data_IF_778772419645
#
_entry.id   IF_778772419645
#
_cell.length_a   1.000
_cell.length_b   1.000
_cell.length_c   1.000
_cell.angle_alpha   90.00
_cell.angle_beta   90.00
_cell.angle_gamma   90.00
#
_symmetry.space_group_name_H-M   'P 1'
#
loop_
_entity.id
_entity.type
_entity.pdbx_description
1 polymer ?
#
# COMPACT_ATOMS: atom_id res chain seq x y z
N UNK A 1 4.53 10.22 22.36
CA UNK A 1 5.09 8.95 21.80
C UNK A 1 5.03 9.12 20.52
N UNK A 2 6.51 8.39 19.55
CA UNK A 2 6.49 8.43 18.25
C UNK A 2 7.48 6.91 17.70
N UNK A 3 7.24 6.60 16.37
CA UNK A 3 7.93 6.01 15.88
C UNK A 3 8.59 6.47 14.59
N UNK A 4 9.62 5.91 14.45
CA UNK A 4 11.13 6.53 13.61
C UNK A 4 11.74 5.37 12.79
N UNK A 5 11.77 5.44 11.56
CA UNK A 5 12.43 4.41 10.96
C UNK A 5 13.63 4.61 11.21
N UNK A 6 14.21 4.00 11.25
CA UNK A 6 15.74 4.00 11.37
C UNK A 6 16.58 4.43 9.96
N UNK A 7 17.43 5.49 10.31
CA UNK A 7 17.97 5.95 8.73
C UNK A 7 17.91 7.59 8.44
N UNK A 8 16.32 7.98 9.22
CA UNK A 8 15.89 9.21 8.88
C UNK A 8 16.58 10.07 9.34
N UNK A 9 16.06 11.22 9.33
CA UNK A 9 16.81 12.32 10.15
C UNK A 9 15.20 12.95 10.39
N UNK A 10 15.25 13.18 11.85
CA UNK A 10 13.67 13.65 12.76
C UNK A 10 14.06 15.25 13.09
N UNK A 11 13.20 16.12 12.58
CA UNK A 11 13.59 17.42 13.18
C UNK A 11 12.42 17.71 14.45
N UNK A 12 13.23 17.94 15.35
CA UNK A 12 12.41 18.35 16.63
C UNK A 12 12.67 19.93 17.41
N UNK A 13 12.02 20.32 17.37
CA UNK A 13 11.40 21.91 17.52
C UNK A 13 11.33 21.43 19.41
N UNK A 14 12.20 22.54 19.97
CA UNK A 14 12.70 22.73 21.18
C UNK A 14 11.88 24.61 21.26
N UNK A 15 10.52 25.00 22.11
CA UNK A 15 10.72 26.05 22.74
C UNK A 15 11.24 26.45 23.97
N UNK A 16 12.22 27.87 23.90
CA UNK A 16 12.53 27.92 25.06
C UNK A 16 12.35 29.43 25.12
N UNK A 17 12.14 29.62 26.82
CA UNK A 17 11.05 31.07 27.04
C UNK A 17 12.47 32.14 28.26
N UNK A 18 12.71 33.03 28.29
CA UNK A 18 13.56 33.21 29.09
C UNK A 18 12.23 34.11 30.38
N UNK A 19 12.16 33.29 31.49
CA UNK A 19 11.20 34.14 32.71
C UNK A 19 11.63 34.76 33.05
N UNK A 20 12.80 35.56 32.90
CA UNK A 20 13.62 36.54 34.07
C UNK A 20 13.58 38.05 33.88
N UNK A 21 13.98 39.25 34.39
CA UNK A 21 14.29 40.22 33.66
C UNK A 21 14.97 40.63 33.43
N UNK A 22 16.18 40.02 32.89
CA UNK A 22 17.18 40.72 32.74
C UNK A 22 17.79 39.93 30.89
N UNK A 23 18.36 40.44 30.22
CA UNK A 23 18.84 39.57 28.52
C UNK A 23 20.15 38.46 29.01
N UNK A 24 19.48 37.37 28.69
CA UNK A 24 20.01 35.92 29.04
C UNK A 24 21.33 35.52 27.86
N UNK A 25 21.76 34.73 28.39
CA UNK A 25 22.89 34.22 27.32
C UNK A 25 23.00 33.07 27.60
N UNK A 26 22.58 31.77 27.15
CA UNK A 26 22.26 30.07 27.49
C UNK A 26 22.44 29.17 26.39
N UNK A 27 23.08 28.26 26.43
CA UNK A 27 23.27 27.41 25.36
C UNK A 27 22.07 26.13 25.60
N UNK A 28 20.98 26.10 24.49
CA UNK A 28 20.17 24.62 24.73
C UNK A 28 20.69 23.50 23.94
N UNK A 29 20.75 22.13 24.85
CA UNK A 29 21.07 21.32 24.13
C UNK A 29 20.20 20.24 24.42
N UNK A 30 19.74 19.34 23.30
CA UNK A 30 18.97 18.55 22.62
C UNK A 30 19.99 17.05 22.87
N UNK A 31 18.96 16.23 23.65
CA UNK A 31 19.81 14.99 23.66
C UNK A 31 18.96 13.45 23.43
N UNK A 32 19.05 12.84 22.74
CA UNK A 32 18.71 11.14 23.54
C UNK A 32 19.09 10.33 23.95
N UNK A 33 18.61 9.70 24.85
CA UNK A 33 18.84 9.23 26.54
C UNK A 33 19.78 10.63 27.08
N UNK A 34 21.44 10.23 27.23
CA UNK A 34 22.40 10.95 27.39
C UNK A 34 23.12 10.86 26.03
N UNK A 35 22.60 10.35 25.01
CA UNK A 35 23.86 11.28 23.72
C UNK A 35 23.38 12.51 23.37
N UNK A 36 24.37 13.59 23.07
CA UNK A 36 23.93 14.98 22.16
C UNK A 36 23.93 14.53 21.20
N UNK A 37 22.29 14.93 21.05
CA UNK A 37 22.07 15.38 19.41
C UNK A 37 22.44 16.77 18.81
N UNK A 38 22.38 17.59 19.41
CA UNK A 38 23.20 19.05 18.74
C UNK A 38 22.96 20.45 20.20
N UNK A 39 23.81 21.46 19.72
CA UNK A 39 23.47 22.59 21.16
C UNK A 39 23.38 23.48 20.33
N UNK A 40 22.23 24.35 20.94
CA UNK A 40 22.42 25.98 19.81
C UNK A 40 23.01 26.86 21.19
N UNK A 41 23.58 27.96 20.55
CA UNK A 41 24.07 29.07 21.81
C UNK A 41 22.83 29.82 21.32
N UNK A 42 22.18 31.10 22.63
CA UNK A 42 21.24 31.93 22.57
C UNK A 42 21.70 33.27 23.22
N UNK A 43 22.06 33.90 22.40
CA UNK A 43 22.39 35.52 23.00
C UNK A 43 21.79 36.57 22.88
N UNK A 44 21.73 37.57 24.62
CA UNK A 44 20.97 38.55 24.35
C UNK A 44 19.58 38.51 24.44
N UNK A 45 18.93 37.36 25.31
CA UNK A 45 17.51 36.98 25.12
C UNK A 45 16.63 37.81 26.01
N UNK A 46 15.87 38.35 24.96
CA UNK A 46 14.87 39.49 25.80
C UNK A 46 14.14 39.00 26.51
N UNK A 47 14.08 39.43 28.02
CA UNK A 47 13.18 39.09 28.99
C UNK A 47 11.67 38.66 28.64
N UNK A 48 11.34 37.67 28.98
CA UNK A 48 9.94 37.15 28.97
C UNK A 48 9.59 36.73 27.38
N UNK A 49 10.95 36.73 26.48
CA UNK A 49 10.70 36.44 25.10
C UNK A 49 10.78 34.87 24.56
N UNK A 50 10.14 34.55 23.88
CA UNK A 50 10.40 33.11 23.44
C UNK A 50 10.71 32.66 22.43
N UNK A 51 11.97 31.39 22.21
CA UNK A 51 12.05 31.28 20.73
C UNK A 51 11.96 29.74 20.45
N UNK A 52 12.07 29.50 19.27
CA UNK A 52 11.93 28.17 18.63
C UNK A 52 13.20 27.79 18.10
N UNK A 53 13.40 26.60 18.76
CA UNK A 53 14.92 26.20 18.18
C UNK A 53 14.31 24.57 17.06
N UNK A 54 15.30 24.46 15.81
CA UNK A 54 15.41 23.16 15.42
C UNK A 54 16.28 22.37 15.40
N UNK A 55 16.53 21.15 15.94
CA UNK A 55 17.36 20.70 15.84
C UNK A 55 17.39 18.87 15.01
N UNK A 56 18.31 19.11 14.07
CA UNK A 56 17.91 17.78 13.07
C UNK A 56 18.53 16.61 13.79
N UNK A 57 18.18 15.21 14.21
CA UNK A 57 18.34 13.84 14.36
C UNK A 57 18.46 12.95 13.51
N UNK A 58 19.85 12.51 13.38
CA UNK A 58 20.07 11.62 11.96
C UNK A 58 20.30 10.67 12.84
N UNK A 59 19.05 9.69 12.69
CA UNK A 59 18.98 8.35 13.16
C UNK A 59 19.72 7.02 12.61
N UNK A 60 20.81 7.25 11.74
CA UNK A 60 21.66 6.29 10.83
C UNK A 60 22.83 5.80 12.16
N UNK A 61 22.33 4.45 12.28
CA UNK A 61 22.99 3.83 13.20
C UNK A 61 23.22 3.76 14.78
N UNK A 62 21.59 4.84 15.07
CA UNK A 62 21.09 4.35 16.18
C UNK A 62 20.46 2.76 16.38
N UNK A 63 20.64 2.21 17.47
CA UNK A 63 20.37 0.86 17.52
C UNK A 63 18.32 1.07 17.59
N UNK A 64 18.18 0.14 17.46
CA UNK A 64 16.17 -0.08 17.61
C UNK A 64 15.72 -0.34 19.14
N UNK A 65 15.26 0.67 19.47
CA UNK A 65 15.00 0.34 20.58
C UNK A 65 13.98 1.87 20.91
N UNK A 66 13.40 2.43 22.27
CA UNK A 66 12.64 3.04 23.08
C UNK A 66 13.53 4.28 23.68
N UNK A 67 13.52 5.59 23.07
CA UNK A 67 14.63 6.51 23.30
C UNK A 67 13.89 7.51 24.37
N UNK A 68 14.23 8.36 25.58
CA UNK A 68 13.87 9.50 25.68
C UNK A 68 14.72 10.66 25.17
N UNK A 69 13.91 11.71 24.43
CA UNK A 69 14.60 12.88 24.26
C UNK A 69 14.35 13.86 25.56
N UNK A 70 15.75 14.54 25.78
CA UNK A 70 15.89 15.24 26.92
C UNK A 70 16.23 16.84 26.36
N UNK A 71 15.71 17.79 26.59
CA UNK A 71 16.29 19.27 25.80
C UNK A 71 16.76 20.14 27.51
N UNK A 72 17.65 20.58 27.07
CA UNK A 72 18.40 21.44 28.19
C UNK A 72 18.76 22.65 28.01
N UNK A 73 18.49 23.54 29.01
CA UNK A 73 19.28 24.64 28.79
C UNK A 73 20.08 24.74 30.01
N UNK A 74 21.23 25.52 29.84
CA UNK A 74 22.35 25.70 30.57
C UNK A 74 22.16 26.85 31.62
N UNK A 75 21.99 26.73 33.05
CA UNK A 75 22.00 27.81 34.15
C UNK A 75 22.58 28.85 33.76
N UNK A 76 21.62 29.76 33.89
CA UNK A 76 22.20 31.07 34.34
C UNK A 76 22.83 31.88 35.25
N UNK A 77 23.15 33.11 35.29
CA UNK A 77 23.73 33.38 36.48
C UNK A 77 22.56 34.15 37.43
N UNK A 78 22.27 34.05 38.78
CA UNK A 78 21.41 34.35 39.34
C UNK A 78 20.10 33.43 39.33
N UNK A 79 20.19 32.57 38.46
CA UNK A 79 19.12 31.71 38.49
C UNK A 79 18.93 30.74 39.57
N UNK A 80 17.35 30.50 40.58
CA UNK A 80 17.28 29.76 41.41
C UNK A 80 16.18 28.52 40.77
N UNK A 81 15.57 28.91 39.94
CA UNK A 81 14.88 27.86 39.69
C UNK A 81 15.59 27.00 38.35
N UNK A 82 15.94 26.13 38.41
CA UNK A 82 16.26 25.46 37.64
C UNK A 82 16.18 24.12 36.43
N UNK A 83 15.13 23.76 37.31
CA UNK A 83 14.20 22.30 37.21
C UNK A 83 13.40 22.78 36.13
N UNK A 84 13.07 23.94 35.77
CA UNK A 84 12.32 24.15 34.55
C UNK A 84 13.44 24.45 32.90
N UNK A 85 14.78 24.42 33.22
CA UNK A 85 15.73 24.12 32.14
C UNK A 85 16.14 22.85 31.33
N UNK A 86 14.77 21.72 32.05
CA UNK A 86 15.06 20.35 31.86
C UNK A 86 13.47 19.81 31.13
N UNK A 87 13.47 19.14 30.01
CA UNK A 87 12.26 18.79 29.11
C UNK A 87 12.19 17.46 28.43
N UNK A 88 11.77 16.51 29.63
CA UNK A 88 12.05 15.26 29.10
C UNK A 88 10.28 14.80 27.76
N UNK A 89 10.93 14.07 26.95
CA UNK A 89 9.91 13.75 25.85
C UNK A 89 10.10 12.42 25.13
N UNK A 90 9.02 11.31 25.28
CA UNK A 90 9.44 10.20 24.74
C UNK A 90 8.42 9.05 25.54
N UNK A 91 8.40 8.04 24.89
CA UNK A 91 9.29 7.37 24.27
C UNK A 91 9.07 7.72 22.56
N UNK A 92 10.73 7.77 22.14
CA UNK A 92 10.68 7.38 20.70
C UNK A 92 11.39 6.55 20.17
N UNK A 93 10.45 5.77 19.60
CA UNK A 93 10.58 4.04 18.90
C UNK A 93 11.57 4.59 17.69
N UNK A 94 12.77 3.40 17.64
CA UNK A 94 13.39 3.38 16.28
C UNK A 94 13.80 2.02 15.65
N UNK A 95 12.83 1.99 14.65
CA UNK A 95 12.80 0.65 14.19
C UNK A 95 13.18 0.48 13.12
N UNK A 96 13.43 -0.64 12.04
CA UNK A 96 13.56 -1.14 10.74
C UNK A 96 12.04 -0.44 10.03
N UNK A 97 12.02 -0.38 8.43
CA UNK A 97 10.95 -0.34 8.10
C UNK A 97 10.41 -1.37 7.44
N UNK A 98 9.62 -1.78 7.91
CA UNK A 98 9.04 -2.92 7.11
C UNK A 98 8.26 -2.52 5.69
N UNK A 99 7.81 -3.58 4.86
CA UNK A 99 7.28 -3.21 3.36
C UNK A 99 6.09 -3.70 3.34
N UNK A 100 4.76 -3.61 3.18
CA UNK A 100 3.62 -4.29 2.22
C UNK A 100 3.63 -4.43 0.64
N UNK A 101 3.93 -5.40 0.16
CA UNK A 101 3.74 -6.18 -0.98
C UNK A 101 2.85 -6.67 -1.39
N UNK A 102 2.36 -6.25 -2.81
CA UNK A 102 1.60 -7.02 -3.85
C UNK A 102 2.23 -8.04 -4.59
N UNK A 103 1.72 -9.57 -4.25
CA UNK A 103 2.70 -10.86 -4.78
C UNK A 103 1.76 -11.75 -5.53
N UNK A 104 2.18 -12.33 -6.78
CA UNK A 104 3.36 -11.70 -7.68
C UNK A 104 3.39 -10.15 -7.83
N UNK A 105 4.49 -9.22 -8.16
CA UNK A 105 4.19 -8.11 -8.26
C UNK A 105 4.07 -7.89 -9.67
N UNK A 106 3.76 -8.89 -10.78
CA UNK A 106 2.87 -8.58 -11.88
C UNK A 106 2.38 -10.10 -12.39
N UNK A 107 0.99 -10.16 -13.17
CA UNK A 107 0.74 -10.72 -13.21
C UNK A 107 -0.48 -10.71 -14.96
N UNK A 108 0.43 -11.80 -15.43
CA UNK A 108 -0.53 -11.57 -17.06
C UNK A 108 -1.35 -12.33 -17.33
N UNK A 109 -2.22 -12.02 -17.79
CA UNK A 109 -3.49 -12.78 -18.57
C UNK A 109 -3.76 -12.60 -19.69
N UNK A 110 -4.27 -13.88 -20.75
CA UNK A 110 -4.39 -13.98 -21.78
C UNK A 110 -5.79 -14.40 -22.51
N UNK A 111 -6.91 -14.54 -20.84
CA UNK A 111 -7.80 -15.25 -21.26
C UNK A 111 -8.82 -14.20 -20.40
N UNK A 112 -10.30 -14.25 -20.48
CA UNK A 112 -11.35 -13.76 -19.95
C UNK A 112 -11.71 -14.69 -18.50
N UNK A 113 -12.74 -14.52 -17.98
CA UNK A 113 -13.26 -15.53 -16.81
C UNK A 113 -12.33 -16.40 -16.02
N UNK A 114 -10.84 -16.08 -16.13
CA UNK A 114 -10.06 -16.64 -15.54
C UNK A 114 -9.68 -16.05 -14.14
N UNK A 115 -9.53 -16.86 -13.32
CA UNK A 115 -9.62 -16.34 -11.73
C UNK A 115 -8.06 -16.58 -11.32
N UNK A 116 -7.14 -15.87 -10.59
CA UNK A 116 -6.37 -15.23 -10.17
C UNK A 116 -6.08 -15.29 -8.55
N UNK A 117 -4.93 -15.32 -8.07
CA UNK A 117 -4.88 -14.86 -6.45
C UNK A 117 -3.72 -13.82 -6.52
N UNK A 118 -3.98 -13.00 -5.61
CA UNK A 118 -2.45 -12.05 -5.55
C UNK A 118 -2.69 -11.73 -3.88
N UNK A 119 -1.19 -12.35 -3.40
CA UNK A 119 -1.08 -11.95 -2.00
C UNK A 119 -0.79 -10.57 -1.76
N UNK A 120 -1.17 -9.70 -0.52
CA UNK A 120 -0.70 -8.45 0.18
C UNK A 120 0.39 -9.51 1.47
N UNK A 121 1.27 -9.15 1.24
CA UNK A 121 2.45 -9.73 2.10
C UNK A 121 3.17 -8.66 2.89
N UNK A 122 3.57 -8.75 4.20
CA UNK A 122 4.30 -8.18 5.35
C UNK A 122 5.48 -8.55 5.09
N UNK A 123 6.77 -7.56 5.02
CA UNK A 123 8.07 -8.08 4.65
C UNK A 123 8.58 -7.46 5.92
N UNK A 124 9.73 -8.02 6.66
CA UNK A 124 10.77 -7.44 7.46
C UNK A 124 10.09 -6.74 8.73
N UNK A 125 8.98 -7.32 9.05
CA UNK A 125 8.32 -7.12 10.00
C UNK A 125 9.58 -6.96 11.27
N UNK A 126 9.57 -5.83 12.57
CA UNK A 126 10.42 -5.82 13.72
C UNK A 126 9.35 -6.52 14.71
N UNK A 127 9.57 -7.48 16.14
CA UNK A 127 8.64 -7.23 16.72
C UNK A 127 8.65 -6.33 17.72
N UNK A 128 9.95 -5.77 17.92
CA UNK A 128 9.74 -4.21 19.02
C UNK A 128 8.84 -2.97 18.41
N UNK A 129 8.65 -3.19 17.47
CA UNK A 129 7.36 -2.39 16.28
C UNK A 129 5.92 -2.77 17.18
N UNK A 130 5.83 -3.93 18.10
CA UNK A 130 4.56 -3.85 18.94
C UNK A 130 3.10 -3.80 17.89
N UNK A 131 3.24 -4.58 16.98
CA UNK A 131 2.12 -4.20 15.80
C UNK A 131 0.96 -5.53 15.84
N UNK A 132 -0.50 -4.60 16.30
CA UNK A 132 -1.60 -5.47 16.74
C UNK A 132 -2.36 -4.87 15.66
N UNK A 133 -2.48 -3.87 14.83
CA UNK A 133 -3.24 -2.80 13.80
C UNK A 133 -2.51 -3.74 12.29
N UNK A 134 -3.42 -3.70 11.05
CA UNK A 134 -2.83 -3.52 9.69
C UNK A 134 -4.07 -2.95 9.15
N UNK A 135 -3.73 -2.21 8.30
CA UNK A 135 -4.58 -1.57 7.25
C UNK A 135 -4.11 -1.46 6.15
N UNK A 136 -4.93 -1.63 4.95
CA UNK A 136 -4.50 -1.27 3.93
C UNK A 136 -5.55 -1.25 2.81
N UNK A 137 -5.39 -0.59 1.48
CA UNK A 137 -6.04 -0.16 0.98
C UNK A 137 -5.61 -0.93 -0.68
N UNK A 138 -6.57 -1.69 -1.84
CA UNK A 138 -5.88 -1.81 -3.15
C UNK A 138 -6.78 -0.81 -4.02
N UNK A 139 -6.57 -0.59 -4.69
CA UNK A 139 -7.29 0.12 -5.94
C UNK A 139 -6.89 -0.67 -7.15
N UNK A 140 -8.17 -0.47 -8.06
CA UNK A 140 -7.71 -1.51 -9.15
C UNK A 140 -8.30 -0.66 -10.33
N UNK A 141 -8.60 -1.66 -11.24
CA UNK A 141 -9.59 -0.77 -12.57
C UNK A 141 -11.19 -2.03 -12.65
N UNK A 142 -11.98 -1.35 -12.46
CA UNK A 142 -13.01 -2.33 -12.13
C UNK A 142 -13.83 -2.76 -13.90
N UNK A 143 -13.32 -2.34 -14.79
CA UNK A 143 -13.65 -2.43 -16.12
C UNK A 143 -12.48 -3.60 -16.60
N UNK A 144 -11.77 -3.69 -16.05
CA UNK A 144 -10.18 -5.00 -16.43
C UNK A 144 -10.38 -6.48 -15.36
N UNK A 145 -11.21 -6.32 -13.97
CA UNK A 145 -11.15 -7.34 -12.87
C UNK A 145 -12.63 -7.02 -12.13
N UNK A 146 -12.79 -8.26 -11.97
CA UNK A 146 -13.62 -8.04 -11.05
C UNK A 146 -13.45 -9.26 -9.86
N UNK A 147 -13.69 -8.43 -8.21
CA UNK A 147 -13.60 -8.98 -6.96
C UNK A 147 -14.32 -10.61 -6.99
N UNK A 148 -13.40 -11.76 -6.62
CA UNK A 148 -13.93 -12.69 -6.36
C UNK A 148 -14.12 -13.41 -4.98
N UNK A 149 -13.43 -13.13 -4.06
CA UNK A 149 -12.82 -13.85 -2.61
C UNK A 149 -11.69 -12.42 -2.23
N UNK A 150 -11.81 -12.33 -0.78
CA UNK A 150 -10.87 -11.62 0.25
C UNK A 150 -10.61 -12.58 1.06
N UNK A 151 -9.72 -12.97 1.09
CA UNK A 151 -9.22 -13.60 2.34
C UNK A 151 -8.20 -13.55 3.39
N UNK A 152 -8.44 -13.60 4.36
CA UNK A 152 -7.15 -13.28 5.77
C UNK A 152 -6.05 -14.37 5.48
N UNK A 153 -4.96 -14.27 5.23
CA UNK A 153 -3.52 -14.63 5.68
C UNK A 153 -3.21 -15.77 6.68
N UNK A 154 -2.79 -16.24 6.36
CA UNK A 154 -1.75 -17.07 7.82
C UNK A 154 -1.05 -15.86 8.88
N UNK A 155 -0.24 -14.75 7.75
CA UNK A 155 0.51 -13.85 8.97
C UNK A 155 0.19 -13.78 10.27
N UNK A 156 -0.80 -13.16 9.86
CA UNK A 156 -1.37 -12.43 11.58
C UNK A 156 -2.14 -13.57 12.47
N UNK A 157 -2.89 -14.46 11.77
CA UNK A 157 -3.30 -15.99 12.58
C UNK A 157 -1.82 -16.77 13.29
N UNK A 158 -1.01 -16.64 13.14
CA UNK A 158 0.13 -17.64 13.48
C UNK A 158 0.10 -17.83 14.93
N UNK A 159 -0.08 -18.63 15.50
CA UNK A 159 0.08 -18.86 16.82
C UNK A 159 1.08 -18.50 17.77
N UNK A 160 2.17 -17.90 17.26
CA UNK A 160 3.30 -17.63 18.21
C UNK A 160 2.95 -16.10 18.75
N UNK A 161 1.87 -15.66 17.71
CA UNK A 161 1.08 -14.42 18.83
C UNK A 161 -0.25 -14.16 18.82
N UNK A 162 -0.76 -14.70 17.37
CA UNK A 162 -2.37 -14.58 17.40
C UNK A 162 -2.91 -15.60 19.24
N UNK A 163 -2.45 -15.18 20.12
CA UNK A 163 -3.29 -15.69 21.01
C UNK A 163 -4.52 -15.83 21.02
N UNK A 164 -5.54 -14.78 21.18
CA UNK A 164 -7.22 -14.93 21.29
C UNK A 164 -7.76 -14.17 19.95
N UNK A 165 -6.89 -14.68 18.97
CA UNK A 165 -8.30 -14.38 17.67
C UNK A 165 -7.74 -13.25 16.88
N UNK A 166 -8.04 -12.89 15.55
CA UNK A 166 -7.96 -11.61 14.91
C UNK A 166 -9.25 -11.47 14.44
N UNK A 167 -9.66 -10.32 14.29
CA UNK A 167 -10.39 -9.66 13.37
C UNK A 167 -9.90 -8.80 12.07
N UNK A 168 -10.72 -9.84 11.12
CA UNK A 168 -10.98 -9.52 9.77
C UNK A 168 -12.05 -8.79 9.13
N UNK A 169 -11.69 -7.57 8.95
CA UNK A 169 -13.10 -7.06 7.96
C UNK A 169 -12.20 -6.23 6.27
N UNK A 170 -13.23 -6.43 5.56
CA UNK A 170 -12.69 -5.79 4.33
C UNK A 170 -13.92 -5.33 3.65
N UNK A 171 -13.90 -4.61 2.62
CA UNK A 171 -15.33 -4.09 1.68
C UNK A 171 -14.56 -4.20 0.18
N UNK A 172 -15.16 -4.10 -0.48
CA UNK A 172 -14.95 -4.19 -1.75
C UNK A 172 -16.34 -3.43 -2.58
N UNK A 173 -15.90 -2.04 -2.73
CA UNK A 173 -16.30 -0.74 -3.23
C UNK A 173 -15.86 0.24 -4.28
N UNK A 174 -16.30 1.23 -4.14
CA UNK A 174 -16.08 2.82 -4.80
C UNK A 174 -16.30 3.14 -4.24
N UNK A 175 -14.71 4.11 -4.04
CA UNK A 175 -14.95 5.18 -2.76
C UNK A 175 -14.83 6.73 -4.00
N UNK A 176 -15.07 7.82 -3.23
CA UNK A 176 -15.14 9.27 -4.09
C UNK A 176 -13.34 9.40 -4.51
N UNK A 177 -12.69 8.97 -3.51
CA UNK A 177 -10.92 9.48 -3.70
C UNK A 177 -10.21 8.74 -4.38
N UNK A 178 -10.37 7.25 -3.92
CA UNK A 178 -10.20 5.91 -4.14
C UNK A 178 -10.52 5.35 -5.67
N UNK A 179 -11.42 5.63 -6.37
CA UNK A 179 -12.33 4.69 -7.15
C UNK A 179 -12.45 3.47 -6.81
N UNK A 180 -12.41 2.11 -7.75
CA UNK A 180 -13.07 0.87 -7.45
C UNK A 180 -11.34 0.17 -6.48
N UNK A 181 -12.25 -0.26 -5.15
CA UNK A 181 -11.12 -0.33 -4.55
C UNK A 181 -11.66 -1.64 -3.26
N UNK A 182 -10.41 -2.05 -2.71
CA UNK A 182 -10.59 -3.16 -1.39
C UNK A 182 -10.26 -2.88 -0.08
N UNK A 183 -10.44 -2.34 0.81
CA UNK A 183 -10.00 -1.76 2.29
C UNK A 183 -10.13 -2.91 3.10
N UNK A 184 -9.00 -3.49 3.61
CA UNK A 184 -9.01 -4.40 4.10
C UNK A 184 -8.05 -3.76 6.02
N UNK A 185 -9.04 -4.27 6.91
CA UNK A 185 -8.56 -4.02 8.06
C UNK A 185 -8.38 -5.54 8.94
N UNK A 186 -7.03 -5.32 9.58
CA UNK A 186 -6.39 -6.64 10.41
C UNK A 186 -6.52 -6.22 11.70
N UNK A 187 -7.31 -7.02 12.46
CA UNK A 187 -6.92 -6.00 14.12
C UNK A 187 -6.47 -7.99 15.13
N UNK A 188 -5.63 -8.04 15.71
CA UNK A 188 -4.75 -8.79 16.68
C UNK A 188 -5.59 -8.68 18.19
N UNK A 189 -6.32 -9.77 18.87
CA UNK A 189 -7.23 -9.48 19.80
C UNK A 189 -6.35 -9.75 20.79
N UNK A 190 -6.94 -8.15 21.92
CA UNK A 190 -5.90 -8.41 22.94
C UNK A 190 -6.46 -9.56 23.90
N UNK A 191 -6.08 -10.05 25.13
CA UNK A 191 -6.57 -10.47 26.19
C UNK A 191 -7.68 -9.67 26.66
N UNK A 192 -8.67 -10.35 27.60
CA UNK A 192 -9.32 -10.24 28.54
C UNK A 192 -9.64 -8.22 29.16
N UNK A 193 -8.45 -8.09 29.46
CA UNK A 193 -8.08 -6.54 29.57
C UNK A 193 -7.41 -5.99 29.08
N UNK A 194 -7.44 -6.07 27.72
CA UNK A 194 -7.27 -5.56 26.58
C UNK A 194 -5.31 -4.92 26.28
N UNK A 195 -4.55 -6.17 27.01
CA UNK A 195 -2.99 -6.27 26.57
C UNK A 195 -2.80 -7.44 26.01
N UNK A 196 -1.66 -6.81 24.98
CA UNK A 196 -1.07 -7.77 24.45
C UNK A 196 0.27 -7.92 24.59
N UNK A 197 0.60 -9.32 24.68
CA UNK A 197 1.37 -9.42 25.51
C UNK A 197 3.06 -10.86 24.29
N UNK A 198 2.15 -10.71 23.05
CA UNK A 198 2.83 -10.97 21.89
C UNK A 198 2.51 -10.43 20.45
N UNK A 199 3.72 -10.29 19.62
CA UNK A 199 4.26 -9.55 18.50
C UNK A 199 4.21 -10.50 17.20
N UNK A 200 3.55 -9.83 15.68
CA UNK A 200 3.93 -10.12 14.78
C UNK A 200 4.94 -9.70 14.48
N UNK A 201 6.40 -10.92 13.63
CA UNK A 201 7.33 -10.36 13.14
C UNK A 201 7.91 -11.08 11.62
N UNK A 202 8.70 -10.74 11.23
CA UNK A 202 9.52 -11.43 9.81
C UNK A 202 8.22 -10.98 8.49
N UNK A 203 8.17 -12.12 7.84
CA UNK A 203 7.63 -12.16 6.40
C UNK A 203 6.61 -12.83 6.73
N UNK A 204 4.98 -12.47 6.07
CA UNK A 204 4.37 -13.50 5.44
C UNK A 204 3.23 -12.66 4.86
N UNK A 205 2.45 -13.65 4.66
CA UNK A 205 0.91 -13.06 3.97
C UNK A 205 -0.26 -12.52 4.82
N UNK A 206 -0.63 -10.80 4.94
CA UNK A 206 -1.61 -10.55 5.73
C UNK A 206 -2.93 -10.98 4.71
N UNK A 207 -3.50 -10.90 3.29
CA UNK A 207 -4.49 -11.52 2.97
C UNK A 207 -4.64 -11.42 1.44
N UNK A 208 -5.39 -12.53 0.95
CA UNK A 208 -5.37 -13.46 -0.32
C UNK A 208 -6.44 -12.38 -1.02
N UNK A 209 -6.26 -12.01 -2.46
CA UNK A 209 -7.14 -11.41 -3.11
C UNK A 209 -7.62 -12.34 -4.28
N UNK A 210 -8.70 -12.49 -4.09
CA UNK A 210 -8.90 -13.52 -5.48
C UNK A 210 -9.74 -12.85 -6.74
N UNK A 211 -8.84 -12.30 -7.61
CA UNK A 211 -9.87 -11.99 -8.88
C UNK A 211 -9.93 -12.39 -9.65
N UNK A 212 -10.95 -11.96 -11.03
CA UNK A 212 -11.68 -12.52 -12.17
C UNK A 212 -11.40 -11.69 -13.20
N UNK A 213 -10.61 -11.85 -14.90
CA UNK A 213 -10.21 -11.53 -15.58
C UNK A 213 -11.75 -10.79 -16.41
N UNK A 214 -12.45 -9.65 -16.70
CA UNK A 214 -13.47 -9.08 -16.83
C UNK A 214 -13.09 -8.35 -18.69
N UNK A 215 -12.55 -7.97 -18.97
CA UNK A 215 -12.15 -7.24 -20.23
C UNK A 215 -10.78 -7.81 -21.09
N UNK A 216 -11.02 -8.01 -22.13
CA UNK A 216 -9.76 -8.44 -23.08
C UNK A 216 -10.13 -7.76 -24.24
N UNK A 217 -9.20 -7.02 -25.25
CA UNK A 217 -8.91 -6.95 -26.40
C UNK A 217 -8.88 -7.81 -27.64
N UNK A 218 -9.36 -7.62 -28.40
CA UNK A 218 -9.22 -8.27 -30.04
C UNK A 218 -7.96 -7.61 -31.13
N UNK A 219 -7.43 -8.52 -31.41
CA UNK A 219 -6.30 -7.64 -32.48
C UNK A 219 -4.47 -7.63 -31.27
N UNK A 220 -3.64 -8.62 -32.29
CA UNK A 220 -2.51 -9.19 -31.46
C UNK A 220 -1.28 -8.09 -31.72
N UNK A 221 -2.17 -7.00 -32.48
CA UNK A 221 -0.86 -5.71 -32.87
C UNK A 221 -1.41 -4.93 -31.43
N UNK A 222 -2.42 -5.07 -30.62
CA UNK A 222 -2.96 -4.05 -29.75
C UNK A 222 -1.93 -4.25 -28.62
N UNK A 223 -1.08 -3.49 -27.95
CA UNK A 223 -0.84 -3.63 -26.48
C UNK A 223 -1.62 -4.01 -25.59
N UNK A 224 -1.39 -4.81 -24.47
CA UNK A 224 -1.86 -5.14 -23.72
C UNK A 224 -2.03 -4.20 -22.63
N UNK A 225 -3.40 -4.26 -21.74
CA UNK A 225 -4.12 -3.28 -21.18
C UNK A 225 -3.69 -3.62 -19.82
N UNK A 226 -3.77 -2.28 -19.49
CA UNK A 226 -2.64 -2.39 -18.05
C UNK A 226 -4.01 -2.21 -16.39
N UNK A 227 -3.84 -2.92 -15.39
CA UNK A 227 -4.26 -2.46 -14.48
C UNK A 227 -2.92 -1.94 -13.03
N UNK A 228 -2.87 -1.02 -12.40
CA UNK A 228 -1.75 -0.97 -11.30
C UNK A 228 -3.17 -1.23 -10.21
N UNK A 229 -2.25 -2.23 -9.84
CA UNK A 229 -2.76 -3.12 -8.73
C UNK A 229 -1.98 -2.20 -6.97
N UNK A 230 -2.41 -0.67 -6.76
CA UNK A 230 -1.94 0.34 -6.22
C UNK A 230 -2.56 0.03 -4.93
N UNK A 231 -1.13 0.00 -3.82
CA UNK A 231 -1.39 0.42 -2.19
C UNK A 231 -1.49 1.50 -2.20
N UNK A 232 -2.81 1.77 -1.37
CA UNK A 232 -3.16 3.21 -0.78
C UNK A 232 -3.30 3.04 0.84
N UNK A 233 -3.59 3.74 1.24
CA UNK A 233 -4.17 4.47 3.03
C UNK A 233 -3.52 3.21 3.80
N UNK A 234 -2.15 2.90 3.56
CA UNK A 234 -1.51 1.65 4.28
C UNK A 234 -0.99 2.65 5.92
N UNK A 235 -1.43 1.35 7.11
CA UNK A 235 -1.22 1.22 7.98
C UNK A 235 -0.90 0.33 9.05
N UNK A 236 0.19 0.86 9.67
CA UNK A 236 0.41 -0.27 10.73
C UNK A 236 0.49 0.31 12.18
N UNK A 237 -0.30 -0.25 12.91
CA UNK A 237 -0.64 0.61 14.64
C UNK A 237 -0.30 -0.50 15.40
N UNK A 238 0.83 -0.14 16.54
CA UNK A 238 1.58 -0.55 17.56
C UNK A 238 0.19 -0.89 18.60
N UNK A 239 0.73 -1.01 19.90
CA UNK A 239 -0.31 -1.44 20.48
C UNK A 239 -0.47 0.14 21.99
N UNK A 240 0.40 0.47 21.83
CA UNK A 240 0.27 2.30 22.32
C UNK A 240 -0.84 2.79 21.08
N UNK A 241 -1.33 2.45 20.28
CA UNK A 241 -1.95 2.91 19.42
C UNK A 241 -1.40 4.24 18.44
N UNK A 242 -0.26 3.84 18.41
CA UNK A 242 0.60 4.95 17.30
C UNK A 242 1.10 4.23 16.39
N UNK A 243 0.53 5.05 15.13
CA UNK A 243 1.13 4.65 14.03
C UNK A 243 2.86 4.18 13.56
N UNK A 244 3.07 2.89 12.74
CA UNK A 244 4.41 2.67 12.73
C UNK A 244 4.90 2.82 11.35
N UNK A 245 5.96 3.88 11.21
CA UNK A 245 6.88 3.70 9.94
C UNK A 245 6.32 2.56 8.69
N UNK A 246 5.38 2.37 7.46
CA UNK A 246 5.69 1.27 6.72
C UNK A 246 5.55 1.62 5.06
N UNK A 247 6.56 1.17 4.54
CA UNK A 247 6.61 1.09 3.06
C UNK A 247 6.14 -0.10 2.03
N UNK A 248 5.34 1.06 1.05
CA UNK A 248 5.12 -0.35 0.29
C UNK A 248 5.50 -0.67 -1.25
N UNK A 249 4.56 -1.55 -1.69
CA UNK A 249 5.27 -1.93 -2.96
C UNK A 249 4.36 -2.73 -3.76
N UNK A 250 3.78 -1.92 -5.11
CA UNK A 250 2.68 -1.69 -5.93
C UNK A 250 2.56 -3.16 -6.72
N UNK A 251 1.41 -3.79 -7.16
CA UNK A 251 1.02 -4.82 -8.22
C UNK A 251 0.55 -4.14 -9.15
N UNK A 252 1.40 -4.98 -10.40
CA UNK A 252 0.89 -4.59 -11.59
C UNK A 252 -0.46 -6.17 -12.56
N UNK A 253 -1.47 -5.51 -12.96
CA UNK A 253 -1.71 -6.59 -14.31
C UNK A 253 -2.11 -6.33 -15.40
N UNK A 254 -1.38 -7.59 -16.31
CA UNK A 254 -1.53 -7.17 -17.98
C UNK A 254 -2.61 -8.50 -18.35
N UNK A 255 -3.35 -7.99 -19.31
CA UNK A 255 -4.24 -8.73 -20.27
C UNK A 255 -3.95 -8.15 -21.46
N UNK A 256 -3.28 -9.34 -22.10
CA UNK A 256 -3.22 -9.33 -23.51
C UNK A 256 -4.05 -9.89 -24.65
N UNK A 257 -4.02 -9.07 -25.76
CA UNK A 257 -5.30 -8.97 -26.26
C UNK A 257 -5.50 -10.09 -27.55
N UNK A 258 -6.36 -11.06 -27.29
CA UNK A 258 -6.86 -12.51 -28.12
C UNK A 258 -6.73 -12.04 -29.28
N UNK A 259 -6.81 -12.84 -30.75
CA UNK A 259 -6.93 -12.78 -31.95
C UNK A 259 -7.75 -12.41 -32.92
N UNK A 260 -7.65 -11.25 -33.74
CA UNK A 260 -9.20 -10.39 -34.03
C UNK A 260 -10.69 -11.44 -34.37
N UNK A 261 -9.70 -12.95 -35.06
CA UNK A 261 -10.64 -13.65 -35.23
C UNK A 261 -11.26 -14.84 -34.02
N UNK A 262 -10.37 -14.54 -32.69
CA UNK A 262 -11.32 -15.44 -32.03
C UNK A 262 -12.20 -14.42 -31.41
N UNK A 263 -13.83 -14.25 -31.72
CA UNK A 263 -14.48 -13.84 -31.38
C UNK A 263 -15.55 -14.65 -30.38
N UNK A 264 -15.69 -15.31 -29.64
CA UNK A 264 -15.93 -16.38 -28.68
C UNK A 264 -14.99 -16.10 -27.49
N UNK A 265 -14.04 -15.59 -26.99
CA UNK A 265 -13.07 -15.71 -26.06
C UNK A 265 -12.44 -16.97 -25.56
N UNK A 266 -12.43 -17.95 -26.77
CA UNK A 266 -12.06 -19.29 -25.91
C UNK A 266 -10.73 -19.64 -26.10
N UNK A 267 -9.93 -18.94 -26.65
CA UNK A 267 -8.17 -18.72 -27.21
C UNK A 267 -8.16 -19.67 -27.99
N UNK A 268 -9.08 -19.29 -29.25
CA UNK A 268 -8.45 -20.24 -30.47
C UNK A 268 -9.52 -19.36 -31.51
N UNK A 269 -8.73 -20.05 -32.58
CA UNK A 269 -9.71 -19.60 -34.55
C UNK A 269 -10.56 -20.68 -34.75
N UNK A 270 -11.65 -21.17 -34.65
CA UNK A 270 -11.71 -22.09 -35.25
C UNK A 270 -13.45 -21.84 -35.46
N UNK A 271 -14.25 -23.48 -36.02
CA UNK A 271 -15.24 -23.37 -36.75
C UNK A 271 -16.47 -22.10 -36.01
N UNK A 272 -16.63 -22.61 -34.83
CA UNK A 272 -17.26 -21.84 -34.07
C UNK A 272 -17.28 -20.10 -34.41
N UNK A 273 -16.22 -19.67 -34.34
CA UNK A 273 -16.20 -18.35 -34.45
C UNK A 273 -16.42 -17.86 -36.03
N UNK A 274 -16.30 -18.68 -37.03
CA UNK A 274 -16.37 -18.66 -38.59
C UNK A 274 -18.23 -18.56 -38.07
N UNK A 275 -18.82 -19.59 -37.60
CA UNK A 275 -20.15 -19.47 -37.40
C UNK A 275 -20.76 -18.80 -36.59
N UNK A 276 -20.33 -17.38 -36.20
CA UNK A 276 -21.10 -16.91 -35.07
C UNK A 276 -20.89 -15.65 -35.99
N UNK A 277 -19.90 -15.21 -36.85
CA UNK A 277 -19.92 -13.68 -37.65
C UNK A 277 -21.00 -14.32 -38.49
N UNK A 278 -20.34 -15.68 -39.55
CA UNK A 278 -21.78 -16.12 -40.76
C UNK A 278 -23.33 -15.16 -39.99
N UNK A 279 -23.36 -16.18 -38.93
CA UNK A 279 -25.01 -15.79 -38.33
C UNK A 279 -25.46 -14.33 -38.42
N UNK A 280 -24.31 -13.58 -38.18
CA UNK A 280 -24.62 -12.29 -38.92
C UNK A 280 -24.76 -11.69 -40.11
N UNK A 281 -24.50 -12.35 -40.83
CA UNK A 281 -23.81 -12.02 -42.44
C UNK A 281 -25.37 -11.05 -42.70
N UNK A 282 -24.73 -9.94 -43.20
CA UNK A 282 -25.68 -8.79 -43.95
C UNK A 282 -26.05 -7.96 -43.08
N UNK A 283 -25.87 -7.82 -41.63
CA UNK A 283 -26.60 -7.25 -40.44
C UNK A 283 -25.65 -5.78 -40.58
N UNK A 284 -26.31 -4.95 -40.22
CA UNK A 284 -25.57 -3.38 -39.89
C UNK A 284 -26.08 -3.03 -38.40
N UNK A 285 -26.42 -1.48 -37.94
CA UNK A 285 -26.69 -1.15 -36.72
C UNK A 285 -27.88 -1.37 -36.83
N UNK A 286 -28.62 -1.53 -35.68
CA UNK A 286 -30.55 -1.86 -35.84
C UNK A 286 -30.97 -2.95 -36.63
N UNK A 287 -30.02 -3.57 -36.65
CA UNK A 287 -31.08 -5.08 -37.20
C UNK A 287 -30.70 -6.00 -36.38
N UNK A 288 -31.45 -6.98 -36.15
CA UNK A 288 -31.69 -7.89 -35.02
C UNK A 288 -30.43 -9.06 -34.66
N UNK A 289 -29.70 -9.19 -36.24
CA UNK A 289 -28.57 -9.84 -35.93
C UNK A 289 -26.93 -9.15 -35.55
N UNK A 290 -27.43 -7.67 -35.64
CA UNK A 290 -26.46 -6.87 -35.80
C UNK A 290 -26.01 -7.25 -34.28
N UNK A 291 -24.44 -7.25 -34.14
CA UNK A 291 -23.41 -8.16 -33.07
C UNK A 291 -22.16 -6.62 -33.31
N UNK A 292 -21.73 -5.85 -32.55
CA UNK A 292 -20.63 -4.88 -33.27
C UNK A 292 -19.54 -5.91 -33.29
N UNK A 293 -19.35 -6.92 -32.00
CA UNK A 293 -18.12 -7.57 -32.05
C UNK A 293 -18.16 -8.32 -33.42
N UNK A 294 -18.84 -9.31 -34.08
CA UNK A 294 -18.59 -9.58 -35.15
C UNK A 294 -18.58 -8.32 -36.80
N UNK A 295 -18.49 -7.20 -36.46
CA UNK A 295 -18.17 -6.41 -37.48
C UNK A 295 -16.30 -5.95 -37.21
N UNK A 296 -15.68 -6.87 -37.71
CA UNK A 296 -14.11 -7.35 -37.41
C UNK A 296 -13.15 -6.16 -37.87
N UNK A 297 -13.81 -5.37 -39.40
CA UNK A 297 -12.64 -4.63 -39.75
C UNK A 297 -13.40 -3.54 -39.43
N UNK A 298 -15.12 -3.19 -38.79
CA UNK A 298 -15.26 -1.99 -37.91
C UNK A 298 -15.96 -1.15 -38.86
N UNK A 299 -16.38 -1.60 -39.86
CA UNK A 299 -16.77 -0.47 -41.35
C UNK A 299 -18.65 -0.07 -40.97
N UNK A 300 -18.87 -0.65 -40.09
CA UNK A 300 -20.33 -0.45 -39.58
C UNK A 300 -21.47 -1.68 -40.59
N UNK A 301 -20.66 -3.03 -41.08
CA UNK A 301 -21.47 -3.74 -41.87
C UNK A 301 -20.62 -5.23 -41.53
N UNK A 302 -21.13 -6.20 -41.43
CA UNK A 302 -20.65 -7.50 -41.23
C UNK A 302 -21.36 -8.45 -42.81
N UNK A 303 -20.05 -8.08 -43.69
CA UNK A 303 -20.11 -8.85 -45.00
C UNK A 303 -19.38 -10.05 -44.88
N UNK A 304 -18.56 -10.19 -45.99
CA UNK A 304 -17.86 -11.33 -46.59
C UNK A 304 -16.33 -11.33 -45.90
N UNK A 305 -16.13 -9.77 -45.88
CA UNK A 305 -14.52 -9.76 -45.58
C UNK A 305 -14.65 -9.94 -43.75
N UNK A 306 -15.63 -9.90 -43.18
CA UNK A 306 -15.19 -10.03 -41.56
C UNK A 306 -15.38 -11.56 -41.90
N UNK A 307 -16.31 -12.28 -42.22
CA UNK A 307 -15.89 -13.83 -42.65
C UNK A 307 -14.33 -14.11 -42.67
N UNK A 308 -13.71 -13.48 -43.68
CA UNK A 308 -12.89 -13.88 -44.38
C UNK A 308 -11.58 -13.71 -43.56
N UNK A 309 -11.67 -12.72 -42.73
CA UNK A 309 -10.89 -12.26 -41.58
C UNK A 309 -11.02 -13.15 -40.68
N UNK A 310 -11.44 -13.47 -40.08
CA UNK A 310 -11.94 -14.84 -39.20
C UNK A 310 -11.60 -15.95 -39.92
N UNK A 311 -11.82 -16.46 -41.09
CA UNK A 311 -11.26 -17.38 -41.52
C UNK A 311 -9.76 -17.62 -42.00
N UNK A 312 -9.14 -16.01 -42.11
CA UNK A 312 -7.52 -15.90 -42.21
C UNK A 312 -6.74 -16.43 -40.60
N UNK A 313 -7.53 -16.40 -39.79
CA UNK A 313 -6.56 -16.88 -38.51
C UNK A 313 -7.11 -18.38 -38.08
N UNK A 314 -7.88 -18.86 -38.99
CA UNK A 314 -8.52 -20.62 -38.52
C UNK A 314 -6.96 -21.29 -38.39
N UNK A 315 -6.76 -22.10 -37.02
CA UNK A 315 -6.07 -22.87 -36.15
C UNK A 315 -5.20 -22.04 -35.41
N UNK A 316 -5.30 -20.76 -35.37
CA UNK A 316 -4.79 -20.14 -34.10
C UNK A 316 -5.19 -20.88 -32.66
N UNK A 317 -4.42 -20.56 -32.06
CA UNK A 317 -4.43 -21.09 -30.22
C UNK A 317 -3.67 -20.31 -29.47
N UNK A 318 -4.39 -19.66 -28.42
CA UNK A 318 -3.68 -18.90 -27.27
C UNK A 318 -4.01 -20.29 -25.79
N UNK A 319 -3.35 -19.55 -25.02
CA UNK A 319 -2.42 -18.55 -24.24
C UNK A 319 -1.25 -19.41 -24.73
N UNK A 320 -0.03 -18.77 -25.03
CA UNK A 320 1.38 -19.47 -24.56
C UNK A 320 2.09 -19.25 -22.86
N UNK A 321 0.76 -18.34 -22.09
CA UNK A 321 1.69 -17.50 -21.08
C UNK A 321 0.53 -17.71 -19.94
N UNK A 322 -0.25 -18.34 -20.21
CA UNK A 322 -1.78 -19.19 -19.10
C UNK A 322 -1.35 -20.34 -18.52
N UNK A 323 -0.40 -20.41 -17.39
CA UNK A 323 -0.42 -22.00 -16.96
C UNK A 323 -1.57 -22.84 -16.23
#
# INVERSE_FOLDING_TARGET
>A
AIRVASGTTINVKVTVKNEGNTYENFTVSLYYDDNLIGSEAITDMVPGSTKLLTFSWDTSGVSFDDYMLKAEASVVPGETNVEDNVYVYGPVRIGPQPLIKIEPPMFQAQMLNKMFKVNVTMNGLWEGWRTVIVQFRICYNDTLLDVADVVEGPFMKDPRWNLYGTLFIYYVERDPVYGPNIIVGIVLYPDQNGVWSKFPSGNGVLATITFKTKYQERGLERPPLTCELKLADVMLVDDDIVEIPVGCSHGMYEMYPTHIGDVNYDGKVDSWDIGLVAKAFGASPGHIRWNREYDIDRNGKIDIKDVAIVCKGFGWKGPIYDP
#
